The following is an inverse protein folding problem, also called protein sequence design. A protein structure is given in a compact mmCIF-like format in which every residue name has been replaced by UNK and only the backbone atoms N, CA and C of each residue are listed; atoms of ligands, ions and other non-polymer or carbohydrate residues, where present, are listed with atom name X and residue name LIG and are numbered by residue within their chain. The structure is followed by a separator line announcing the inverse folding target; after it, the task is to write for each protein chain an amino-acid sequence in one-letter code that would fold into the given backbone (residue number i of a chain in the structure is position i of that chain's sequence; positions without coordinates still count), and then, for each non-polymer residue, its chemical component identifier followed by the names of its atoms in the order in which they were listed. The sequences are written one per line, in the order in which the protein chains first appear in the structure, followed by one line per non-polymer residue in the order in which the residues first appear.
data_IF_043161056636
#
_entry.id   IF_043161056636
#
_cell.length_a   1.000
_cell.length_b   1.000
_cell.length_c   1.000
_cell.angle_alpha   90.00
_cell.angle_beta   90.00
_cell.angle_gamma   90.00
#
_symmetry.space_group_name_H-M   'P 1'
#
loop_
_entity.id
_entity.type
_entity.pdbx_description
1 polymer ?
#
# COMPACT_ATOMS: atom_id res chain seq x y z
N UNK A 1 -20.30 21.45 3.12
CA UNK A 1 -19.31 20.56 3.79
C UNK A 1 -18.32 19.75 2.80
N UNK A 2 -16.55 20.85 3.26
CA UNK A 2 -15.74 20.32 2.63
C UNK A 2 -14.46 19.80 3.60
N UNK A 3 -14.62 18.56 3.69
CA UNK A 3 -13.77 18.56 4.43
C UNK A 3 -11.91 18.26 4.06
N UNK A 4 -11.30 19.94 4.72
CA UNK A 4 -10.06 20.02 4.56
C UNK A 4 -9.40 18.87 5.16
N UNK A 5 -8.56 17.93 4.34
CA UNK A 5 -7.46 16.60 4.10
C UNK A 5 -6.34 17.20 4.92
N UNK A 6 -6.13 17.14 5.88
CA UNK A 6 -4.80 17.76 6.66
C UNK A 6 -3.68 16.46 6.72
N UNK A 7 -2.76 17.12 5.72
CA UNK A 7 -1.27 16.31 5.84
C UNK A 7 -0.39 16.91 5.20
N UNK A 8 0.39 18.08 5.71
CA UNK A 8 1.54 18.32 4.74
C UNK A 8 2.46 19.19 6.34
N UNK A 9 2.57 18.39 7.34
CA UNK A 9 3.42 18.64 8.09
C UNK A 9 4.34 17.60 7.97
N UNK A 10 5.41 18.68 7.98
CA UNK A 10 6.72 18.55 8.55
C UNK A 10 8.18 17.55 7.77
N UNK A 11 8.90 18.08 7.42
CA UNK A 11 10.56 17.78 7.72
C UNK A 11 11.44 18.92 7.25
N UNK A 12 11.75 20.02 8.24
CA UNK A 12 13.14 20.06 8.30
C UNK A 12 13.28 21.58 7.86
N UNK A 13 12.92 22.78 8.23
CA UNK A 13 13.89 24.21 8.20
C UNK A 13 15.14 23.53 8.30
N UNK A 14 16.02 23.70 7.53
CA UNK A 14 17.45 23.88 7.16
C UNK A 14 17.55 25.18 6.80
N UNK A 15 17.80 26.19 8.15
CA UNK A 15 18.93 27.39 8.26
C UNK A 15 19.35 27.81 7.36
N UNK A 16 19.41 28.80 6.12
CA UNK A 16 20.59 29.32 5.30
C UNK A 16 21.18 28.73 4.57
N UNK A 17 20.42 27.92 3.78
CA UNK A 17 20.82 27.29 2.39
C UNK A 17 20.12 28.43 1.26
N UNK A 18 20.90 29.07 0.55
CA UNK A 18 20.08 29.77 -0.49
C UNK A 18 19.31 28.51 -1.74
N UNK A 19 18.02 28.36 -1.77
CA UNK A 19 17.42 27.37 -2.29
C UNK A 19 17.53 27.37 -3.29
N UNK A 20 18.43 27.06 -4.85
CA UNK A 20 18.65 27.55 -5.94
C UNK A 20 17.43 27.10 -6.54
N UNK A 21 16.95 28.35 -7.58
CA UNK A 21 15.52 28.24 -8.02
C UNK A 21 16.05 27.69 -9.58
N UNK A 22 15.74 26.46 -10.21
CA UNK A 22 16.13 25.33 -11.23
C UNK A 22 15.22 26.13 -11.85
N UNK A 23 15.23 26.50 -13.35
CA UNK A 23 14.60 27.36 -14.16
C UNK A 23 15.39 26.65 -15.23
N UNK A 24 14.23 26.12 -16.10
CA UNK A 24 14.40 24.84 -17.54
C UNK A 24 14.39 25.84 -18.79
N UNK A 25 15.43 26.55 -19.51
CA UNK A 25 15.07 27.10 -20.71
C UNK A 25 14.72 26.45 -21.58
N UNK A 26 13.85 27.12 -22.38
CA UNK A 26 13.07 26.27 -23.63
C UNK A 26 12.88 25.08 -23.45
N UNK A 27 11.89 25.00 -22.76
CA UNK A 27 11.25 23.65 -22.11
C UNK A 27 10.46 23.11 -23.72
N UNK A 28 9.98 21.98 -23.96
CA UNK A 28 9.35 21.47 -25.26
C UNK A 28 7.87 21.44 -24.61
N UNK A 29 6.91 21.92 -25.46
CA UNK A 29 5.42 21.81 -24.69
C UNK A 29 5.12 20.34 -24.48
N UNK A 30 5.37 19.45 -25.48
CA UNK A 30 5.04 18.04 -25.11
C UNK A 30 5.78 17.31 -24.00
N UNK A 31 7.27 18.07 -23.42
CA UNK A 31 7.57 17.66 -22.39
C UNK A 31 7.10 18.28 -21.02
N UNK A 32 7.10 19.42 -21.52
CA UNK A 32 5.92 19.96 -20.31
C UNK A 32 4.91 19.24 -19.84
N UNK A 33 3.94 19.10 -20.69
CA UNK A 33 2.53 18.29 -20.73
C UNK A 33 2.90 17.20 -20.29
N UNK A 34 3.78 16.37 -20.60
CA UNK A 34 3.93 15.09 -20.42
C UNK A 34 4.49 14.88 -18.38
N UNK A 35 5.24 16.39 -17.92
CA UNK A 35 5.48 16.17 -16.91
C UNK A 35 4.16 16.44 -15.58
N UNK A 36 3.32 17.61 -16.19
CA UNK A 36 1.98 18.07 -15.83
C UNK A 36 0.95 16.67 -15.68
N UNK A 37 0.47 15.97 -16.92
CA UNK A 37 0.19 14.82 -16.19
C UNK A 37 0.32 13.57 -15.39
N UNK A 38 2.05 13.57 -15.40
CA UNK A 38 2.74 13.27 -14.47
C UNK A 38 2.30 13.33 -12.93
N UNK A 39 2.50 14.86 -12.91
CA UNK A 39 2.10 14.93 -11.68
C UNK A 39 0.31 15.29 -11.14
N UNK A 40 -0.06 15.21 -11.85
CA UNK A 40 -1.76 15.07 -11.83
C UNK A 40 -1.80 13.63 -11.46
N UNK A 41 -1.52 12.70 -11.90
CA UNK A 41 -1.58 11.33 -11.48
C UNK A 41 -1.10 10.74 -10.15
N UNK A 42 -0.18 11.70 -9.63
CA UNK A 42 0.22 10.83 -8.75
C UNK A 42 -0.36 11.94 -7.25
N UNK A 43 -0.95 13.08 -7.82
CA UNK A 43 -1.40 13.99 -7.03
C UNK A 43 -0.73 15.16 -5.93
N UNK A 44 0.61 15.33 -7.08
CA UNK A 44 1.88 15.90 -6.52
C UNK A 44 1.82 17.61 -7.40
N UNK A 45 2.60 18.63 -6.97
CA UNK A 45 2.74 19.56 -7.64
C UNK A 45 3.72 19.42 -9.08
N UNK A 46 3.69 20.60 -9.88
CA UNK A 46 4.67 19.92 -10.67
C UNK A 46 5.96 20.25 -10.99
N UNK A 47 6.47 21.27 -9.85
CA UNK A 47 7.88 21.41 -9.11
C UNK A 47 8.38 20.29 -8.43
N UNK A 48 7.76 19.57 -7.35
CA UNK A 48 7.59 18.50 -7.05
C UNK A 48 7.46 16.74 -7.48
N UNK A 49 6.75 16.79 -8.61
CA UNK A 49 7.23 15.48 -9.43
C UNK A 49 8.58 15.48 -10.19
N UNK A 50 8.76 17.16 -10.57
CA UNK A 50 10.22 17.55 -11.56
C UNK A 50 11.61 16.90 -10.40
N UNK A 51 11.17 17.69 -9.29
CA UNK A 51 12.25 17.12 -7.91
C UNK A 51 12.35 15.45 -8.12
N UNK A 52 11.32 14.85 -7.63
CA UNK A 52 10.77 13.23 -7.73
C UNK A 52 12.28 13.03 -8.74
N UNK A 53 11.68 13.32 -10.21
CA UNK A 53 12.65 12.66 -11.26
C UNK A 53 14.05 12.77 -11.03
N UNK A 54 14.26 14.00 -10.94
CA UNK A 54 15.47 14.24 -10.39
C UNK A 54 16.32 13.52 -9.15
N UNK A 55 15.70 13.63 -8.35
CA UNK A 55 16.10 12.43 -7.16
C UNK A 55 15.87 10.76 -7.48
N UNK A 56 15.35 10.23 -8.61
CA UNK A 56 15.06 8.92 -9.05
C UNK A 56 16.58 8.98 -9.98
N UNK A 57 16.67 9.73 -11.04
CA UNK A 57 17.80 9.91 -11.70
C UNK A 57 18.95 9.62 -11.48
N UNK A 58 19.26 10.64 -10.17
CA UNK A 58 20.71 11.44 -9.41
C UNK A 58 20.67 9.73 -8.50
N UNK A 59 19.59 8.91 -8.59
CA UNK A 59 19.44 7.85 -7.43
C UNK A 59 19.67 7.96 -6.03
N UNK A 60 19.16 9.32 -5.29
CA UNK A 60 19.12 9.93 -4.27
C UNK A 60 17.90 9.45 -3.44
N UNK A 61 17.26 8.97 -4.16
CA UNK A 61 15.96 8.10 -4.38
C UNK A 61 16.56 6.87 -3.43
N UNK A 62 16.54 6.12 -2.09
CA UNK A 62 16.39 4.73 -2.30
C UNK A 62 15.39 4.53 -3.71
N UNK A 63 15.59 3.31 -3.91
CA UNK A 63 14.81 3.23 -5.62
C UNK A 63 13.95 2.45 -5.19
N UNK A 64 12.86 3.39 -5.49
CA UNK A 64 11.24 2.77 -5.28
C UNK A 64 11.57 1.54 -5.53
N UNK A 65 10.67 0.69 -4.76
CA UNK A 65 10.84 -0.77 -4.83
C UNK A 65 9.72 -0.66 -6.62
N UNK A 66 10.79 -0.77 -7.17
CA UNK A 66 10.06 -0.78 -8.89
C UNK A 66 9.83 -2.22 -8.94
N UNK A 67 10.48 -3.25 -8.15
CA UNK A 67 10.05 -4.55 -8.07
C UNK A 67 8.64 -4.52 -6.97
N UNK A 68 7.76 -3.47 -7.00
CA UNK A 68 6.40 -3.16 -5.78
C UNK A 68 5.78 -2.49 -6.68
N UNK A 69 5.30 -1.80 -8.04
CA UNK A 69 4.22 -2.06 -8.66
C UNK A 69 3.96 -2.92 -9.52
N UNK A 70 4.34 -3.50 -10.34
CA UNK A 70 4.12 -4.54 -11.07
C UNK A 70 4.26 -5.83 -10.56
N UNK A 71 5.40 -6.29 -10.07
CA UNK A 71 4.95 -7.40 -8.44
C UNK A 71 4.07 -7.19 -7.50
N UNK A 72 3.62 -6.30 -7.37
CA UNK A 72 2.01 -6.03 -6.60
C UNK A 72 0.92 -6.54 -7.27
N UNK A 73 0.93 -6.76 -8.42
CA UNK A 73 -0.11 -7.25 -9.24
C UNK A 73 0.29 -8.60 -9.82
N UNK A 74 1.55 -9.17 -10.03
CA UNK A 74 2.11 -10.58 -10.29
C UNK A 74 2.49 -10.86 -9.49
N UNK A 75 3.46 -10.01 -7.93
CA UNK A 75 4.01 -11.44 -7.74
C UNK A 75 3.03 -11.55 -6.17
N UNK A 76 2.08 -10.63 -5.78
CA UNK A 76 1.07 -11.61 -5.08
C UNK A 76 0.42 -13.33 -5.45
N UNK A 77 0.36 -13.39 -6.93
CA UNK A 77 0.03 -14.33 -7.34
C UNK A 77 1.61 -15.76 -7.91
N UNK A 78 2.93 -14.96 -8.27
CA UNK A 78 3.92 -15.45 -8.79
C UNK A 78 4.92 -15.76 -7.80
N UNK A 79 5.17 -14.79 -6.76
CA UNK A 79 6.42 -15.24 -6.10
C UNK A 79 6.21 -16.13 -4.46
N UNK A 80 4.62 -16.28 -4.80
CA UNK A 80 4.45 -17.78 -4.01
C UNK A 80 4.94 -18.86 -4.27
N UNK A 81 5.31 -18.50 -5.88
CA UNK A 81 5.59 -20.18 -6.25
C UNK A 81 7.13 -20.01 -6.43
N UNK A 82 7.97 -19.33 -6.33
CA UNK A 82 9.11 -19.34 -6.77
C UNK A 82 10.50 -19.16 -5.69
N UNK A 83 10.15 -19.19 -4.50
CA UNK A 83 10.60 -19.03 -2.92
C UNK A 83 11.09 -21.21 -2.52
N UNK A 84 11.92 -21.26 -2.22
CA UNK A 84 12.02 -22.51 -1.27
C UNK A 84 11.13 -22.45 -0.52
N UNK A 85 9.88 -22.95 -0.68
CA UNK A 85 8.85 -23.28 0.44
C UNK A 85 8.83 -23.12 1.69
N UNK A 86 8.90 -21.99 2.66
CA UNK A 86 9.06 -22.59 3.87
C UNK A 86 7.35 -22.96 4.53
N UNK A 87 6.92 -23.63 3.54
CA UNK A 87 5.26 -24.12 3.92
C UNK A 87 5.53 -25.53 4.45
N UNK A 88 7.13 -25.95 3.98
CA UNK A 88 6.28 -27.78 4.64
C UNK A 88 6.87 -27.62 6.71
N UNK A 89 7.70 -27.27 6.66
CA UNK A 89 6.91 -26.93 8.04
C UNK A 89 5.89 -26.35 8.85
N UNK A 90 5.31 -25.29 7.94
CA UNK A 90 4.27 -24.67 8.89
C UNK A 90 3.03 -25.47 8.50
N UNK A 91 2.95 -25.95 7.15
CA UNK A 91 2.05 -27.06 6.76
C UNK A 91 1.86 -28.23 7.94
N UNK A 92 3.21 -28.80 7.82
CA UNK A 92 3.09 -29.75 9.44
C UNK A 92 2.62 -29.09 10.70
N UNK A 93 3.52 -28.03 11.00
CA UNK A 93 2.82 -27.46 12.57
C UNK A 93 1.21 -26.86 12.20
N UNK A 94 1.16 -26.61 11.45
CA UNK A 94 -0.78 -26.42 11.00
C UNK A 94 -1.04 -27.72 11.56
N UNK A 95 -1.07 -29.30 10.51
CA UNK A 95 -1.61 -30.15 10.37
C UNK A 95 -1.72 -30.58 11.97
N UNK A 96 -0.42 -30.70 13.12
CA UNK A 96 -0.53 -31.03 13.97
C UNK A 96 -1.45 -30.15 15.32
N UNK A 97 -1.41 -28.96 14.89
CA UNK A 97 -2.09 -27.97 15.56
C UNK A 97 -3.49 -28.23 15.63
N UNK A 98 -4.17 -28.17 14.44
CA UNK A 98 -5.64 -29.10 13.89
C UNK A 98 -5.95 -30.77 14.61
N UNK A 99 -5.15 -31.54 14.03
CA UNK A 99 -5.10 -32.56 15.22
C UNK A 99 -4.92 -32.39 17.01
N UNK A 100 -4.45 -31.57 17.47
CA UNK A 100 -4.48 -31.15 19.10
C UNK A 100 -6.01 -30.41 18.91
N UNK A 101 -6.35 -29.65 18.40
CA UNK A 101 -7.73 -28.78 18.17
C UNK A 101 -8.78 -30.16 18.47
N UNK A 102 -8.92 -30.90 17.60
CA UNK A 102 -9.71 -31.83 17.67
C UNK A 102 -9.89 -32.87 18.92
N UNK A 103 -8.91 -32.92 19.56
CA UNK A 103 -8.77 -33.32 20.95
C UNK A 103 -9.20 -32.85 22.05
N UNK A 104 -9.77 -31.42 21.98
CA UNK A 104 -9.96 -30.53 23.05
C UNK A 104 -11.66 -30.87 22.85
N UNK A 105 -12.00 -30.95 24.34
CA UNK A 105 -13.73 -30.62 24.40
C UNK A 105 -14.45 -29.58 23.67
N UNK A 106 -15.55 -29.71 23.47
CA UNK A 106 -16.19 -29.16 22.26
C UNK A 106 -16.43 -27.78 23.43
N UNK A 107 -16.29 -26.67 23.27
CA UNK A 107 -16.57 -25.52 24.10
C UNK A 107 -18.48 -25.58 23.92
N UNK A 108 -18.95 -25.25 25.56
CA UNK A 108 -20.72 -25.15 25.86
C UNK A 108 -20.96 -24.38 25.24
N UNK A 109 -22.02 -24.96 23.70
CA UNK A 109 -23.08 -23.94 23.47
C UNK A 109 -23.77 -23.65 24.24
N UNK A 110 -23.65 -21.91 23.98
CA UNK A 110 -24.73 -20.88 24.64
C UNK A 110 -25.87 -20.98 23.77
N UNK A 111 -27.01 -21.46 24.33
CA UNK A 111 -28.11 -20.63 23.62
C UNK A 111 -28.77 -19.36 23.26
N UNK A 112 -27.48 -18.16 24.35
CA UNK A 112 -28.02 -17.03 23.84
C UNK A 112 -27.30 -16.60 22.98
N UNK A 113 -26.56 -17.40 21.63
CA UNK A 113 -26.06 -16.70 20.79
C UNK A 113 -26.87 -16.69 19.45
N UNK A 114 -27.24 -16.01 18.39
CA UNK A 114 -27.84 -15.85 17.50
C UNK A 114 -26.98 -16.91 16.69
N UNK A 115 -27.56 -18.07 15.87
CA UNK A 115 -27.31 -18.28 14.65
C UNK A 115 -26.36 -17.98 13.81
N UNK A 116 -25.37 -18.28 13.62
CA UNK A 116 -24.55 -18.40 12.65
C UNK A 116 -24.91 -17.57 11.17
N UNK A 117 -26.41 -18.14 10.89
CA UNK A 117 -27.04 -17.10 9.77
C UNK A 117 -27.48 -16.15 10.13
N UNK A 118 -28.33 -16.25 10.93
CA UNK A 118 -28.72 -14.76 11.80
C UNK A 118 -27.68 -13.39 11.82
N UNK A 119 -26.33 -13.59 12.09
CA UNK A 119 -25.30 -13.26 12.35
C UNK A 119 -24.93 -12.10 10.67
N UNK A 120 -25.08 -13.37 9.76
CA UNK A 120 -24.43 -13.12 8.30
C UNK A 120 -25.82 -12.29 7.65
N UNK A 121 -26.99 -12.38 8.04
CA UNK A 121 -28.37 -11.72 7.74
C UNK A 121 -28.27 -10.23 8.09
N UNK A 122 -27.79 -10.09 9.55
CA UNK A 122 -27.82 -9.11 10.49
C UNK A 122 -26.85 -7.68 9.46
N UNK A 123 -25.41 -8.07 9.49
CA UNK A 123 -24.29 -7.77 9.09
C UNK A 123 -25.01 -7.16 7.68
N UNK A 124 -25.17 -8.25 6.67
CA UNK A 124 -26.26 -7.76 5.19
C UNK A 124 -27.74 -6.42 5.42
N UNK A 125 -27.85 -6.33 6.29
CA UNK A 125 -29.40 -5.36 6.83
C UNK A 125 -28.44 -4.13 7.66
N UNK A 126 -27.62 -4.51 8.17
CA UNK A 126 -26.56 -3.44 8.58
C UNK A 126 -25.97 -2.28 7.59
N UNK A 127 -25.32 -2.77 6.62
CA UNK A 127 -24.27 -2.97 5.48
C UNK A 127 -25.27 -2.65 4.36
N UNK A 128 -26.52 -2.29 4.27
CA UNK A 128 -27.69 -1.86 3.41
C UNK A 128 -28.25 -0.18 3.99
N UNK A 129 -28.47 -0.28 5.36
CA UNK A 129 -28.52 1.47 5.74
C UNK A 129 -28.23 2.05 5.77
#
# INVERSE_FOLDING_TARGET
MQKACYTCENRRSKKGAVMPALQVKDCPTEVYERLRACAARENRSISQQALTILEDYLGMRPAPARSDRRRRQTSIYEESCRRPDPSEGLIEKRRQLFEEIRKLPPLPESDQLPSSVELVRQSREEDAA
#
